data_IF_006070892440
#
_entry.id   IF_006070892440
#
_cell.length_a   1.000
_cell.length_b   1.000
_cell.length_c   1.000
_cell.angle_alpha   90.00
_cell.angle_beta   90.00
_cell.angle_gamma   90.00
#
_symmetry.space_group_name_H-M   'P 1'
#
loop_
_entity.id
_entity.type
_entity.pdbx_description
1 polymer ?
#
# COMPACT_ATOMS: atom_id res chain seq x y z
N UNK A 1 19.40 17.90 9.16
CA UNK A 1 19.12 16.56 8.44
C UNK A 1 17.88 16.71 7.66
N UNK A 2 17.50 15.78 6.90
CA UNK A 2 16.59 15.73 5.59
C UNK A 2 15.34 16.07 6.08
N UNK A 3 14.67 16.43 5.38
CA UNK A 3 13.11 17.14 5.03
C UNK A 3 12.12 15.88 4.66
N UNK A 4 12.84 15.43 3.31
CA UNK A 4 11.86 14.00 2.95
C UNK A 4 12.65 13.30 2.92
N UNK A 5 12.22 11.56 3.26
CA UNK A 5 12.83 10.80 2.75
C UNK A 5 12.15 9.75 2.17
N UNK A 6 12.19 8.75 2.02
CA UNK A 6 12.05 7.51 1.45
C UNK A 6 11.94 6.33 2.11
N UNK A 7 10.68 5.53 2.85
CA UNK A 7 11.07 4.64 3.48
C UNK A 7 10.57 3.24 2.07
N UNK A 8 11.24 2.31 2.55
CA UNK A 8 10.79 1.22 1.32
C UNK A 8 11.08 0.03 2.14
N UNK A 9 10.78 -1.16 1.88
CA UNK A 9 10.58 -2.13 2.22
C UNK A 9 11.86 -2.82 1.55
N UNK A 10 12.23 -3.89 2.27
CA UNK A 10 13.45 -4.61 1.79
C UNK A 10 13.39 -5.80 0.87
N UNK A 11 12.66 -6.67 0.43
CA UNK A 11 12.00 -7.36 -0.54
C UNK A 11 11.45 -7.28 -1.70
N UNK A 12 11.76 -5.74 -2.53
CA UNK A 12 11.55 -5.62 -3.63
C UNK A 12 12.81 -6.01 -5.01
N UNK A 13 12.00 -6.11 -5.91
CA UNK A 13 13.42 -6.71 -7.07
C UNK A 13 13.25 -5.43 -8.38
N UNK A 14 12.31 -4.65 -8.84
CA UNK A 14 11.94 -3.91 -9.68
C UNK A 14 10.65 -3.20 -9.26
N UNK A 15 10.98 -1.93 -9.88
CA UNK A 15 9.93 -0.51 -10.01
C UNK A 15 9.33 -0.81 -11.61
N UNK A 16 8.37 -0.48 -11.92
CA UNK A 16 7.84 -0.76 -13.48
C UNK A 16 6.13 0.52 -13.14
N UNK A 17 6.20 1.17 -14.83
CA UNK A 17 5.04 1.38 -15.21
C UNK A 17 4.25 -0.01 -15.26
N UNK A 18 2.69 0.90 -15.21
CA UNK A 18 1.57 -0.24 -15.28
C UNK A 18 0.74 -0.17 -16.31
N UNK A 19 0.97 1.06 -16.56
CA UNK A 19 0.30 1.31 -18.12
C UNK A 19 1.37 2.23 -19.30
N UNK A 20 0.97 1.78 -20.32
CA UNK A 20 1.37 2.73 -21.04
C UNK A 20 0.59 4.02 -21.26
N UNK A 21 1.62 4.80 -22.53
CA UNK A 21 0.70 5.93 -22.75
C UNK A 21 -0.71 6.44 -23.21
N UNK A 22 -1.13 4.97 -23.79
CA UNK A 22 -2.53 5.10 -24.15
C UNK A 22 -3.29 4.22 -23.30
N UNK A 23 -2.65 4.50 -21.73
CA UNK A 23 -3.28 3.94 -20.82
C UNK A 23 -3.71 2.58 -20.41
N UNK A 24 -3.34 1.74 -21.33
CA UNK A 24 -3.39 -0.07 -21.54
C UNK A 24 -2.33 -0.40 -20.61
N UNK A 25 -3.04 -1.50 -19.69
CA UNK A 25 -2.43 -2.40 -18.63
C UNK A 25 -1.42 -2.97 -19.73
N UNK A 26 0.07 -2.49 -19.43
CA UNK A 26 1.07 -2.88 -20.14
C UNK A 26 2.27 -2.45 -19.50
N UNK A 27 2.76 -3.53 -18.06
CA UNK A 27 3.48 -2.86 -17.45
C UNK A 27 5.17 -3.27 -17.83
N UNK A 28 6.46 -1.97 -18.03
CA UNK A 28 7.36 -1.63 -18.12
C UNK A 28 8.43 -1.15 -17.11
N UNK A 29 9.58 -1.91 -17.56
CA UNK A 29 10.37 -1.11 -16.33
C UNK A 29 10.84 0.17 -16.26
N UNK A 30 10.79 0.62 -15.69
CA UNK A 30 11.40 2.05 -15.04
C UNK A 30 12.71 1.99 -15.23
N UNK A 31 13.60 2.53 -16.24
CA UNK A 31 14.53 3.15 -16.91
C UNK A 31 15.15 4.27 -15.85
N UNK A 32 14.35 5.53 -15.29
CA UNK A 32 15.26 6.03 -14.97
C UNK A 32 13.91 6.23 -13.36
N UNK A 33 14.19 5.91 -12.85
CA UNK A 33 13.80 6.08 -11.28
C UNK A 33 14.02 7.24 -10.23
N UNK A 34 14.93 8.22 -10.39
CA UNK A 34 15.32 9.00 -9.91
C UNK A 34 14.11 10.59 -10.48
N UNK A 35 13.98 9.97 -11.30
CA UNK A 35 13.07 10.78 -12.55
C UNK A 35 11.39 10.43 -11.51
N UNK A 36 10.87 9.65 -11.53
CA UNK A 36 9.57 9.09 -11.09
C UNK A 36 9.51 9.29 -9.57
N UNK A 37 10.64 9.15 -8.68
CA UNK A 37 10.67 9.45 -7.44
C UNK A 37 10.55 11.17 -7.23
N UNK A 38 11.45 11.76 -8.18
CA UNK A 38 11.28 13.84 -8.10
C UNK A 38 9.71 13.88 -8.30
N UNK A 39 9.19 13.38 -9.66
CA UNK A 39 7.87 13.92 -9.94
C UNK A 39 6.96 13.62 -8.66
N UNK A 40 7.16 12.52 -8.57
CA UNK A 40 6.49 11.95 -6.68
C UNK A 40 6.53 12.77 -5.72
N UNK A 41 7.79 13.20 -5.28
CA UNK A 41 8.42 13.84 -4.51
C UNK A 41 7.33 15.11 -4.60
N UNK A 42 7.88 16.17 -5.80
CA UNK A 42 7.08 17.43 -6.16
C UNK A 42 5.47 17.07 -5.88
N UNK A 43 4.76 16.46 -6.64
CA UNK A 43 3.28 16.08 -5.99
C UNK A 43 2.88 15.82 -4.97
N UNK A 44 3.72 15.48 -3.88
CA UNK A 44 3.88 15.15 -2.21
C UNK A 44 3.90 16.49 -1.58
N UNK A 45 4.43 17.34 -1.74
CA UNK A 45 5.01 18.60 -1.49
C UNK A 45 3.64 19.99 -1.87
N UNK A 46 3.28 19.61 -2.70
CA UNK A 46 2.07 20.32 -3.35
C UNK A 46 0.65 19.41 -2.96
N UNK A 47 0.85 18.84 -2.03
CA UNK A 47 -0.41 18.40 -1.80
C UNK A 47 -0.44 18.18 0.13
N UNK A 48 -1.79 17.89 0.91
CA UNK A 48 -1.50 18.19 2.42
C UNK A 48 -1.33 16.66 2.36
N UNK A 49 -0.74 15.44 2.00
CA UNK A 49 -0.85 14.26 2.11
C UNK A 49 0.32 13.88 3.22
N UNK A 50 0.12 12.94 4.17
CA UNK A 50 0.66 12.33 5.38
C UNK A 50 1.81 11.49 4.57
N UNK A 51 1.41 10.57 3.79
CA UNK A 51 2.69 9.72 3.08
C UNK A 51 1.91 9.72 1.18
N UNK A 52 2.59 9.73 0.56
CA UNK A 52 2.62 9.25 -0.99
C UNK A 52 3.15 7.48 -1.01
N UNK A 53 2.57 7.07 -1.39
CA UNK A 53 3.29 5.41 -1.85
C UNK A 53 2.75 5.00 -3.37
N UNK A 54 3.83 3.81 -3.74
CA UNK A 54 4.05 3.35 -5.08
C UNK A 54 2.85 2.09 -4.59
N UNK A 55 1.92 1.64 -5.83
CA UNK A 55 0.78 0.74 -6.26
C UNK A 55 2.10 -0.74 -5.57
N UNK A 56 0.90 -1.74 -5.67
CA UNK A 56 1.84 -3.14 -5.47
C UNK A 56 1.21 -3.85 -6.23
N UNK A 57 2.07 -4.99 -7.08
CA UNK A 57 1.89 -5.77 -7.83
C UNK A 57 0.46 -6.66 -7.90
N UNK A 58 0.09 -6.50 -6.91
CA UNK A 58 -1.53 -7.43 -6.98
C UNK A 58 -2.49 -6.09 -6.76
N UNK A 59 -2.35 -5.04 -7.12
CA UNK A 59 -3.63 -3.82 -6.45
C UNK A 59 -4.53 -3.68 -8.14
N UNK A 60 -4.38 -4.42 -9.24
CA UNK A 60 -4.44 -3.75 -10.46
C UNK A 60 -5.60 -4.94 -11.45
N UNK A 61 -6.31 -5.47 -10.67
CA UNK A 61 -7.77 -6.13 -10.98
C UNK A 61 -8.56 -5.00 -11.61
N UNK A 62 -8.83 -5.65 -13.33
CA UNK A 62 -9.72 -4.69 -13.97
C UNK A 62 -9.05 -4.14 -15.18
N UNK A 63 -8.03 -4.00 -15.50
CA UNK A 63 -7.83 -4.28 -17.00
C UNK A 63 -7.59 -2.70 -17.44
N UNK A 64 -7.61 -2.41 -18.90
CA UNK A 64 -7.13 -1.05 -19.38
C UNK A 64 -8.91 -0.57 -19.03
N UNK A 65 -9.62 -0.77 -18.93
CA UNK A 65 -11.16 -0.06 -18.45
C UNK A 65 -11.12 0.63 -16.69
N UNK A 66 -10.36 -0.06 -15.88
CA UNK A 66 -10.26 0.29 -15.01
C UNK A 66 -9.78 2.17 -14.44
N UNK A 67 -10.63 2.46 -13.62
CA UNK A 67 -10.32 3.77 -13.25
C UNK A 67 -8.81 4.09 -12.74
N UNK A 68 -8.42 3.01 -12.08
CA UNK A 68 -7.37 3.15 -11.53
C UNK A 68 -6.07 3.38 -12.35
N UNK A 69 -6.23 3.45 -13.55
CA UNK A 69 -5.05 3.70 -15.00
C UNK A 69 -5.47 5.10 -15.08
N UNK A 70 -6.04 5.99 -14.61
CA UNK A 70 -6.48 7.29 -14.63
C UNK A 70 -6.40 8.37 -13.10
N UNK A 71 -5.63 7.41 -12.41
CA UNK A 71 -6.37 8.07 -10.78
C UNK A 71 -5.47 7.55 -9.75
N UNK A 72 -5.43 8.74 -8.94
CA UNK A 72 -4.13 9.17 -7.86
C UNK A 72 -5.27 8.86 -6.75
N UNK A 73 -5.06 7.45 -5.97
CA UNK A 73 -6.25 6.60 -4.98
C UNK A 73 -5.99 6.97 -3.88
N UNK A 74 -7.02 8.03 -2.81
CA UNK A 74 -7.22 7.71 -1.50
C UNK A 74 -7.50 6.28 -0.75
N UNK A 75 -8.75 5.78 -1.76
CA UNK A 75 -9.27 4.28 -1.40
C UNK A 75 -8.66 3.16 -1.34
N UNK A 76 -6.76 3.72 -1.14
CA UNK A 76 -6.22 1.84 -1.84
C UNK A 76 -5.29 1.91 -0.49
N UNK A 77 -4.27 0.52 -0.44
CA UNK A 77 -3.96 0.92 0.35
C UNK A 77 -2.52 1.09 0.15
N UNK A 78 -1.96 2.11 0.95
CA UNK A 78 -0.31 2.20 0.86
C UNK A 78 0.68 1.31 1.53
N UNK A 79 1.70 0.95 0.72
CA UNK A 79 2.14 0.12 1.29
C UNK A 79 3.33 0.40 0.70
N UNK A 80 4.85 -0.52 1.59
CA UNK A 80 6.20 -0.92 1.30
C UNK A 80 7.00 -0.21 0.34
N UNK A 81 6.30 1.13 0.38
CA UNK A 81 7.16 2.52 -0.44
C UNK A 81 6.73 3.59 -0.26
N UNK A 82 7.30 4.71 0.75
CA UNK A 82 6.42 5.74 1.46
C UNK A 82 7.17 7.04 1.58
N UNK A 83 6.90 8.20 0.76
CA UNK A 83 7.31 8.93 0.70
C UNK A 83 6.69 9.95 2.26
N UNK A 84 8.11 10.17 2.73
CA UNK A 84 7.78 10.98 4.45
C UNK A 84 8.49 11.90 4.26
N UNK A 85 7.87 13.19 5.15
CA UNK A 85 8.44 14.19 5.89
C UNK A 85 8.40 14.21 7.63
N UNK A 86 9.29 15.27 8.04
CA UNK A 86 9.37 15.91 9.04
C UNK A 86 8.37 16.37 9.97
N UNK A 87 8.00 17.01 8.79
CA UNK A 87 6.12 18.26 9.06
C UNK A 87 5.26 17.35 9.39
N UNK A 88 4.91 16.42 8.63
CA UNK A 88 4.17 15.36 8.57
C UNK A 88 3.98 13.71 9.26
N UNK A 89 4.76 14.01 10.69
CA UNK A 89 5.03 12.54 11.05
C UNK A 89 3.93 11.94 11.24
N UNK A 90 4.17 10.76 11.12
CA UNK A 90 3.16 9.69 12.14
C UNK A 90 3.97 8.27 12.02
N UNK A 91 3.82 7.21 13.16
CA UNK A 91 4.20 5.85 13.73
C UNK A 91 3.43 4.84 13.08
N UNK A 92 3.90 3.89 12.43
CA UNK A 92 3.45 2.72 12.07
C UNK A 92 3.01 1.92 13.74
N UNK A 93 1.89 1.53 13.18
CA UNK A 93 1.02 0.81 14.44
C UNK A 93 0.56 -0.55 14.36
N UNK A 94 1.36 -1.12 15.59
CA UNK A 94 1.71 -2.42 15.67
C UNK A 94 2.67 -3.23 14.87
N UNK A 95 2.78 -4.53 15.06
CA UNK A 95 4.08 -5.36 14.30
C UNK A 95 3.57 -6.36 13.14
N UNK A 96 2.23 -6.28 13.02
CA UNK A 96 1.27 -7.35 12.24
C UNK A 96 0.49 -6.24 11.65
N UNK A 97 0.43 -6.84 10.22
CA UNK A 97 -0.33 -5.60 9.53
C UNK A 97 0.00 -4.09 9.77
N UNK A 98 0.91 -3.68 10.35
CA UNK A 98 1.88 -2.18 10.53
C UNK A 98 1.45 -0.98 9.55
N UNK A 99 1.31 -1.24 8.29
CA UNK A 99 0.74 -0.91 7.25
C UNK A 99 -0.89 -0.61 7.02
N UNK A 100 -1.37 -1.89 6.92
CA UNK A 100 -3.19 -1.50 7.15
C UNK A 100 -3.44 -0.86 8.37
N UNK A 101 -2.89 -1.25 9.61
CA UNK A 101 -3.21 -0.76 10.98
C UNK A 101 -3.11 0.84 10.57
N UNK A 102 -1.86 1.23 9.99
CA UNK A 102 -1.46 2.70 10.18
C UNK A 102 -2.36 3.69 9.14
N UNK A 103 -2.62 3.29 7.87
CA UNK A 103 -3.38 3.74 6.69
C UNK A 103 -4.88 3.74 7.49
N UNK A 104 -5.42 2.92 7.82
CA UNK A 104 -6.47 2.84 8.59
C UNK A 104 -6.84 3.75 9.66
N UNK A 105 -6.58 3.26 10.59
CA UNK A 105 -6.75 4.06 11.82
C UNK A 105 -6.54 5.66 11.91
N UNK A 106 -5.11 5.74 11.56
CA UNK A 106 -4.78 7.59 11.14
C UNK A 106 -6.15 8.07 10.05
N UNK A 107 -6.11 7.23 8.60
CA UNK A 107 -7.42 7.33 7.96
C UNK A 107 -8.52 7.81 8.71
N UNK A 108 -8.70 7.39 9.65
CA UNK A 108 -10.08 7.59 10.48
C UNK A 108 -10.44 8.76 11.12
N UNK A 109 -8.79 9.48 11.68
CA UNK A 109 -8.44 10.52 12.10
C UNK A 109 -7.84 11.88 10.79
N UNK A 110 -8.27 11.65 10.11
CA UNK A 110 -8.28 12.85 8.84
C UNK A 110 -6.96 12.22 8.20
N UNK A 111 -5.90 11.82 8.72
CA UNK A 111 -4.64 11.44 7.81
C UNK A 111 -4.72 10.89 6.34
N UNK A 112 -3.80 11.44 5.48
CA UNK A 112 -4.29 11.24 4.01
C UNK A 112 -3.12 10.02 3.43
N UNK A 113 -3.74 8.82 3.24
CA UNK A 113 -2.69 7.75 2.48
C UNK A 113 -2.79 8.34 0.98
N UNK A 114 -1.95 8.38 0.41
CA UNK A 114 -2.35 7.94 -1.20
C UNK A 114 -1.77 7.26 -1.98
N UNK A 115 -1.82 6.68 -2.90
CA UNK A 115 -1.14 5.30 -3.60
C UNK A 115 -1.09 6.05 -4.92
N UNK A 116 -0.39 5.61 -5.44
CA UNK A 116 -0.24 6.40 -7.04
C UNK A 116 -0.28 4.80 -8.16
N UNK A 117 -1.55 4.87 -8.30
CA UNK A 117 -1.70 3.60 -9.27
C UNK A 117 -0.71 3.61 -10.62
N UNK A 118 0.07 4.78 -11.25
CA UNK A 118 0.33 4.42 -12.71
C UNK A 118 1.74 3.91 -12.41
N UNK A 119 2.44 3.80 -11.22
CA UNK A 119 4.07 3.36 -10.38
C UNK A 119 3.87 2.08 -9.62
N UNK A 120 4.43 0.83 -9.82
CA UNK A 120 4.45 -0.30 -9.35
C UNK A 120 5.87 -0.21 -8.81
N UNK A 121 6.11 -0.92 -7.29
CA UNK A 121 6.96 -2.04 -6.47
C UNK A 121 6.31 -3.40 -6.69
N UNK A 122 7.13 -3.86 -7.29
CA UNK A 122 7.46 -5.44 -7.53
C UNK A 122 8.24 -6.03 -6.32
N UNK A 123 7.55 -6.73 -5.55
CA UNK A 123 8.08 -7.50 -4.54
C UNK A 123 7.88 -8.97 -4.53
N UNK A 124 9.19 -9.85 -3.94
CA UNK A 124 8.74 -11.48 -3.84
C UNK A 124 7.17 -11.73 -3.16
N UNK A 125 6.94 -12.18 -3.60
CA UNK A 125 5.49 -13.29 -2.63
C UNK A 125 5.41 -13.65 -1.66
N UNK A 126 4.48 -12.43 -0.07
CA UNK A 126 4.58 -12.81 0.37
C UNK A 126 4.44 -13.95 1.06
N UNK A 127 5.56 -14.77 2.57
CA UNK A 127 5.95 -16.06 2.82
C UNK A 127 6.41 -16.74 1.88
N UNK A 128 7.15 -16.33 0.76
CA UNK A 128 8.13 -17.43 -0.18
C UNK A 128 9.74 -17.00 0.24
N UNK A 129 9.63 -16.18 0.80
CA UNK A 129 11.01 -16.27 1.74
C UNK A 129 11.07 -16.69 2.79
N UNK A 130 12.38 -17.41 3.28
CA UNK A 130 12.58 -18.02 4.93
C UNK A 130 13.12 -16.12 5.82
N UNK A 131 12.34 -15.98 6.89
CA UNK A 131 12.48 -14.81 7.83
C UNK A 131 11.54 -13.86 8.18
N UNK A 132 11.69 -13.26 8.60
CA UNK A 132 10.80 -12.08 9.25
C UNK A 132 9.42 -12.42 9.93
N UNK A 133 8.26 -12.28 9.83
CA UNK A 133 7.15 -12.51 10.36
C UNK A 133 6.60 -13.78 9.54
N UNK A 134 7.13 -14.88 8.40
CA UNK A 134 6.98 -15.59 8.04
C UNK A 134 6.48 -16.72 9.13
N UNK A 135 7.12 -17.07 10.24
CA UNK A 135 7.31 -18.21 10.79
C UNK A 135 6.20 -17.86 12.06
N UNK A 136 5.76 -16.89 12.02
CA UNK A 136 5.04 -16.17 13.15
C UNK A 136 2.97 -16.45 12.03
N UNK A 137 3.64 -16.33 10.87
CA UNK A 137 2.29 -16.90 9.40
C UNK A 137 2.07 -18.27 9.66
N UNK A 138 3.51 -19.05 9.92
CA UNK A 138 3.12 -20.69 9.42
C UNK A 138 2.35 -21.37 10.77
N UNK A 139 2.67 -20.47 11.81
CA UNK A 139 2.02 -21.36 13.14
C UNK A 139 0.07 -21.46 13.22
N UNK A 140 -0.40 -20.06 12.98
CA UNK A 140 -1.80 -19.89 13.68
C UNK A 140 -2.14 -18.53 12.08
N UNK A 141 -1.33 -19.10 11.09
CA UNK A 141 -1.97 -18.89 9.50
C UNK A 141 -2.59 -17.56 9.42
N UNK A 142 -3.59 -17.21 8.33
CA UNK A 142 -3.85 -16.25 8.51
C UNK A 142 -5.01 -15.08 9.19
N UNK A 143 -4.91 -15.64 9.95
CA UNK A 143 -6.19 -15.68 11.27
C UNK A 143 -5.73 -14.49 12.17
N UNK A 144 -4.33 -14.55 12.46
CA UNK A 144 -3.94 -13.15 13.18
C UNK A 144 -3.70 -11.70 12.59
N UNK A 145 -3.16 -12.59 11.73
CA UNK A 145 -3.12 -11.16 10.83
C UNK A 145 -4.03 -10.59 10.29
N UNK A 146 -5.31 -11.00 9.86
CA UNK A 146 -6.79 -10.32 9.92
C UNK A 146 -7.33 -9.93 10.74
N UNK A 147 -7.19 -10.48 12.07
CA UNK A 147 -7.36 -9.74 12.98
C UNK A 147 -7.37 -8.66 13.72
N UNK A 148 -5.85 -8.65 13.62
CA UNK A 148 -5.21 -7.91 14.17
C UNK A 148 -5.55 -6.47 13.86
N UNK A 149 -5.98 -5.97 12.52
CA UNK A 149 -6.61 -4.89 11.96
C UNK A 149 -7.90 -4.48 12.53
N UNK A 150 -8.75 -5.56 12.76
CA UNK A 150 -9.86 -5.72 13.17
C UNK A 150 -9.85 -4.74 14.75
N UNK A 151 -8.93 -5.21 15.41
CA UNK A 151 -8.77 -4.37 17.11
C UNK A 151 -8.21 -3.69 17.07
N UNK A 152 -7.21 -3.10 15.89
CA UNK A 152 -7.01 -2.06 15.93
C UNK A 152 -8.22 -0.54 15.03
N UNK A 153 -8.75 -1.37 14.14
CA UNK A 153 -9.81 -0.38 13.85
C UNK A 153 -10.96 -1.21 13.79
N UNK A 154 -11.86 -1.23 14.86
CA UNK A 154 -12.95 -2.18 14.15
C UNK A 154 -14.06 -1.09 13.69
N UNK A 155 -14.10 0.10 13.21
CA UNK A 155 -15.15 0.31 12.93
C UNK A 155 -14.61 0.64 11.35
N UNK A 156 -13.43 0.16 10.56
CA UNK A 156 -13.24 0.69 9.51
C UNK A 156 -12.46 -1.00 8.61
N UNK A 157 -12.09 -1.84 9.70
CA UNK A 157 -12.12 -3.02 9.31
C UNK A 157 -12.53 -4.23 9.57
N UNK A 158 -13.12 -5.05 8.54
CA UNK A 158 -13.56 -6.55 9.10
C UNK A 158 -13.19 -7.33 8.45
N UNK A 159 -13.13 -9.03 8.66
CA UNK A 159 -12.27 -10.10 8.54
C UNK A 159 -13.72 -10.63 7.17
N UNK A 160 -13.31 -11.55 5.96
CA UNK A 160 -14.06 -12.10 4.91
C UNK A 160 -13.34 -13.08 4.52
N UNK A 161 -13.78 -14.37 4.08
CA UNK A 161 -13.33 -15.34 3.01
C UNK A 161 -12.94 -14.82 1.67
N UNK A 162 -11.39 -15.16 1.35
CA UNK A 162 -11.06 -14.74 0.00
C UNK A 162 -10.02 -15.94 -0.58
N UNK A 163 -10.28 -15.45 -1.78
CA UNK A 163 -10.31 -17.03 -2.65
C UNK A 163 -11.45 -18.25 -2.94
N UNK A 164 -11.10 -18.93 -4.00
CA UNK A 164 -12.04 -19.77 -4.40
C UNK A 164 -11.48 -21.05 -4.36
N UNK A 165 -10.62 -21.58 -4.47
CA UNK A 165 -9.74 -22.92 -4.14
C UNK A 165 -9.26 -22.95 -2.91
N UNK A 166 -8.56 -22.21 -2.67
CA UNK A 166 -7.60 -21.96 -1.09
C UNK A 166 -7.85 -20.99 -0.24
N UNK A 167 -9.05 -20.88 0.16
CA UNK A 167 -9.97 -20.33 1.34
C UNK A 167 -9.15 -19.97 2.62
N UNK A 168 -8.94 -18.40 2.97
CA UNK A 168 -8.37 -17.84 3.40
C UNK A 168 -8.95 -16.79 3.89
N UNK A 169 -8.78 -16.65 5.73
CA UNK A 169 -9.21 -15.23 6.37
C UNK A 169 -8.49 -14.43 5.83
N UNK A 170 -9.32 -13.26 5.39
CA UNK A 170 -8.39 -11.78 5.01
C UNK A 170 -9.16 -10.45 5.61
N UNK A 171 -8.57 -9.67 6.00
CA UNK A 171 -9.00 -8.77 6.39
C UNK A 171 -9.64 -7.70 4.98
N UNK A 172 -10.98 -6.89 5.69
CA UNK A 172 -11.59 -6.31 4.66
C UNK A 172 -11.83 -4.91 4.78
N UNK A 173 -11.54 -3.79 4.38
CA UNK A 173 -11.47 -2.65 4.42
C UNK A 173 -12.85 -1.89 4.03
N UNK A 174 -13.32 -1.16 5.06
CA UNK A 174 -14.85 -0.21 4.35
C UNK A 174 -14.04 0.94 4.39
N UNK A 175 -13.59 1.30 3.02
CA UNK A 175 -13.04 2.22 2.42
C UNK A 175 -13.43 3.80 2.90
N UNK A 176 -14.96 3.75 3.29
CA UNK A 176 -16.08 4.66 3.45
C UNK A 176 -15.71 5.16 5.25
N UNK A 177 -15.52 4.18 5.83
CA UNK A 177 -14.96 5.04 7.21
C UNK A 177 -13.26 5.14 7.64
N UNK A 178 -12.68 4.60 6.72
CA UNK A 178 -11.22 5.17 6.72
C UNK A 178 -10.61 5.76 6.15
N UNK A 179 -11.06 6.41 4.59
CA UNK A 179 -10.67 7.15 4.13
C UNK A 179 -11.52 8.62 4.37
N UNK A 180 -10.39 9.74 4.29
CA UNK A 180 -10.69 11.02 4.46
C UNK A 180 -11.76 11.48 3.43
N UNK A 181 -12.81 12.40 3.92
CA UNK A 181 -13.68 12.45 2.99
C UNK A 181 -13.54 14.11 2.59
#
# INVERSE_FOLDING_TARGET
GYKYFIELDDDYYEFSYKFDNERRYRQRFIKDLDYVWMRMLEYYIACPFTTLAMAQCGDFIGGKLSKLASAIMTKRKAMNSFICSTDRPFKFIGRINEDVNTYTLLGTQGKIFITMSQVVLNQVTTQAASGGMSEAYWGEGTYQKSFSSVIVCPSGVTVAMMGYRNMRMHHNIRWVNVAPM
#
